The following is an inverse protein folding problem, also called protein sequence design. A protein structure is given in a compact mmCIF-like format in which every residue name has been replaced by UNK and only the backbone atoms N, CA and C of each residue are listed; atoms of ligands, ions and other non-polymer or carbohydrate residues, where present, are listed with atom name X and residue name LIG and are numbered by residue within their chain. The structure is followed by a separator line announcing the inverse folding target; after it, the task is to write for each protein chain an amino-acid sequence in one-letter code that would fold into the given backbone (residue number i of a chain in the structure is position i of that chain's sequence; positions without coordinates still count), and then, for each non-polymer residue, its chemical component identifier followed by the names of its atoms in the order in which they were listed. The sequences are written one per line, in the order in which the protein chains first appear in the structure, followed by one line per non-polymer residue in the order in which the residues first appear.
data_IF_633318338592
#
_entry.id   IF_633318338592
#
_cell.length_a   1.000
_cell.length_b   1.000
_cell.length_c   1.000
_cell.angle_alpha   90.00
_cell.angle_beta   90.00
_cell.angle_gamma   90.00
#
_symmetry.space_group_name_H-M   'P 1'
#
loop_
_entity.id
_entity.type
_entity.pdbx_description
1 polymer ?
#
# COMPACT_ATOMS: atom_id res chain seq x y z
N UNK A 1 -2.80 -22.04 8.99
CA UNK A 1 -2.85 -20.50 8.30
C UNK A 1 -2.68 -20.40 6.96
N UNK A 2 -3.51 -20.01 6.30
CA UNK A 2 -3.08 -19.55 4.77
C UNK A 2 -1.88 -18.84 4.59
N UNK A 3 -1.10 -19.38 3.52
CA UNK A 3 0.22 -18.73 3.24
C UNK A 3 -0.04 -17.27 2.84
N UNK A 4 0.28 -16.02 3.38
CA UNK A 4 0.56 -14.85 3.24
C UNK A 4 0.85 -14.46 1.81
N UNK A 5 0.06 -14.36 0.53
CA UNK A 5 0.82 -14.21 -0.77
C UNK A 5 0.56 -12.18 -1.41
N UNK A 6 1.10 -12.47 -1.84
CA UNK A 6 1.47 -10.57 -2.72
C UNK A 6 -0.01 -10.39 -3.12
N UNK A 7 -0.60 -11.53 -3.89
CA UNK A 7 -1.77 -11.15 -4.36
C UNK A 7 -2.67 -10.91 -3.31
N UNK A 8 -3.03 -12.01 -2.36
CA UNK A 8 -3.50 -11.13 -1.06
C UNK A 8 -3.63 -10.20 -0.63
N UNK A 9 -2.25 -9.87 -0.11
CA UNK A 9 -2.36 -8.27 0.32
C UNK A 9 -2.59 -6.94 -0.46
N UNK A 10 -2.04 -7.71 -2.06
CA UNK A 10 -3.11 -6.19 -2.72
C UNK A 10 -4.39 -6.47 -2.68
N UNK A 11 -5.09 -7.46 -2.67
CA UNK A 11 -6.29 -7.23 -2.82
C UNK A 11 -7.11 -6.43 -1.24
N UNK A 12 -6.62 -6.89 -0.01
CA UNK A 12 -6.57 -6.40 1.17
C UNK A 12 -5.92 -5.09 1.24
N UNK A 13 -5.66 -4.63 0.65
CA UNK A 13 -5.03 -2.93 0.58
C UNK A 13 -6.15 -2.47 -0.36
N UNK A 14 -6.34 -3.26 -1.59
CA UNK A 14 -7.44 -2.58 -2.27
C UNK A 14 -8.75 -2.56 -1.80
N UNK A 15 -9.18 -3.54 -0.88
CA UNK A 15 -10.36 -3.44 -0.07
C UNK A 15 -10.12 -2.86 1.25
N UNK A 16 -9.23 -2.34 2.02
CA UNK A 16 -8.78 -1.08 3.42
C UNK A 16 -9.12 0.18 2.10
N UNK A 17 -8.69 0.24 0.71
CA UNK A 17 -9.10 1.66 0.27
C UNK A 17 -10.20 2.15 -0.21
N UNK A 18 -10.62 0.93 -0.53
CA UNK A 18 -12.19 1.12 -1.57
C UNK A 18 -13.13 0.88 0.18
N UNK A 19 -12.62 0.57 0.86
CA UNK A 19 -14.20 0.31 1.95
C UNK A 19 -13.69 1.42 3.03
N UNK A 20 -12.55 2.22 3.54
CA UNK A 20 -12.74 2.43 4.50
C UNK A 20 -11.54 3.81 4.36
N UNK A 21 -10.88 3.89 3.42
CA UNK A 21 -10.42 5.40 3.46
C UNK A 21 -11.31 6.46 3.02
N UNK A 22 -12.53 5.63 2.00
CA UNK A 22 -13.50 7.31 1.47
C UNK A 22 -14.67 7.73 3.15
N UNK A 23 -14.37 7.09 4.44
CA UNK A 23 -15.05 7.07 5.10
C UNK A 23 -14.25 8.01 6.15
N UNK A 24 -12.78 8.45 6.33
CA UNK A 24 -11.88 8.39 7.10
C UNK A 24 -11.62 9.88 6.35
N UNK A 25 -11.39 10.16 5.11
CA UNK A 25 -10.95 11.89 4.36
C UNK A 25 -11.66 11.89 3.17
N UNK A 26 -11.82 13.21 3.52
CA UNK A 26 -12.19 14.21 2.64
C UNK A 26 -11.08 14.86 2.34
N UNK A 27 -9.93 14.64 1.27
CA UNK A 27 -8.81 15.06 0.51
C UNK A 27 -9.15 15.84 -0.47
N UNK A 28 -8.59 17.27 0.06
CA UNK A 28 -8.81 18.25 -0.96
C UNK A 28 -7.80 18.11 -2.71
N UNK A 29 -8.55 18.74 -3.76
CA UNK A 29 -8.41 18.26 -5.08
C UNK A 29 -7.31 19.27 -5.39
N UNK A 30 -6.30 19.30 -4.81
CA UNK A 30 -4.49 20.14 -4.71
C UNK A 30 -3.62 19.40 -5.16
N UNK A 31 -3.28 18.19 -5.20
CA UNK A 31 -2.21 17.57 -5.51
C UNK A 31 -1.92 17.21 -7.26
N UNK A 32 -0.73 17.21 -7.04
CA UNK A 32 0.13 16.48 -8.44
C UNK A 32 -0.77 15.29 -9.23
N UNK A 33 -1.16 15.33 -10.48
CA UNK A 33 -1.52 14.05 -11.12
C UNK A 33 -1.12 12.69 -10.30
N UNK A 34 -2.12 12.04 -9.84
CA UNK A 34 -1.38 11.21 -8.80
C UNK A 34 -0.90 9.92 -10.04
N UNK A 35 0.04 9.63 -10.75
CA UNK A 35 0.70 8.65 -11.58
C UNK A 35 0.23 7.25 -11.63
N UNK A 36 0.84 7.24 -9.69
CA UNK A 36 0.20 5.83 -9.35
C UNK A 36 -0.62 6.27 -8.17
N UNK A 37 -1.62 4.83 -8.30
CA UNK A 37 -2.68 5.04 -7.14
C UNK A 37 -1.69 4.79 -5.57
N UNK A 38 -2.15 5.16 -4.65
CA UNK A 38 -2.00 5.24 -2.85
C UNK A 38 -1.89 3.89 -2.64
N UNK A 39 -2.95 2.94 -2.95
CA UNK A 39 -2.85 1.58 -2.75
C UNK A 39 -1.91 0.81 -3.05
N UNK A 40 -1.42 1.05 -4.48
CA UNK A 40 -0.23 0.43 -5.36
C UNK A 40 0.86 0.64 -4.65
N UNK A 41 1.13 2.00 -4.14
CA UNK A 41 2.28 2.23 -3.46
C UNK A 41 2.31 1.14 -2.03
N UNK A 42 1.32 1.23 -1.08
CA UNK A 42 0.82 1.02 -0.20
C UNK A 42 1.27 -0.61 0.09
N UNK A 43 0.73 -1.42 -0.90
CA UNK A 43 0.59 -2.88 -1.59
C UNK A 43 2.17 -3.23 -1.66
N UNK A 44 2.96 -2.26 -2.16
CA UNK A 44 4.58 -2.75 -2.87
C UNK A 44 5.17 -1.92 -1.06
N UNK A 45 4.65 -1.96 -1.05
CA UNK A 45 5.63 -1.45 0.85
C UNK A 45 5.10 -2.80 1.22
N UNK A 46 3.87 -2.79 1.83
CA UNK A 46 3.76 -4.27 2.79
C UNK A 46 4.41 -5.31 1.70
N UNK A 47 4.11 -5.40 0.92
CA UNK A 47 5.27 -6.81 0.13
C UNK A 47 6.80 -6.81 0.25
N UNK A 48 7.27 -5.29 0.74
CA UNK A 48 8.55 -5.50 0.44
C UNK A 48 8.79 -5.59 2.61
N UNK A 49 8.10 -5.51 3.06
CA UNK A 49 8.42 -5.54 4.49
C UNK A 49 7.71 -7.12 4.86
N UNK A 50 6.83 -7.68 4.15
CA UNK A 50 6.51 -9.11 4.69
C UNK A 50 7.08 -10.33 3.67
N UNK A 51 8.15 -9.72 2.56
CA UNK A 51 9.23 -10.64 2.02
C UNK A 51 10.21 -10.37 2.16
N UNK A 52 10.89 -9.96 3.25
CA UNK A 52 11.98 -9.07 3.14
C UNK A 52 12.47 -8.69 1.97
N UNK A 53 12.13 -7.73 1.03
CA UNK A 53 12.77 -7.61 -0.23
C UNK A 53 13.41 -6.06 -0.23
N UNK A 54 14.08 -5.68 -1.15
CA UNK A 54 14.91 -4.60 -1.04
C UNK A 54 13.69 -3.65 -1.80
N UNK A 55 14.27 -2.38 -2.10
CA UNK A 55 13.15 -1.59 -2.80
C UNK A 55 13.38 -2.06 -4.70
N UNK A 56 14.37 -2.48 -4.74
CA UNK A 56 14.66 -2.69 -6.30
C UNK A 56 13.88 -4.36 -6.67
N UNK A 57 13.90 -4.99 -6.22
CA UNK A 57 13.32 -6.72 -5.84
C UNK A 57 11.89 -6.34 -5.76
N UNK A 58 11.38 -5.35 -5.07
CA UNK A 58 10.01 -5.43 -5.02
C UNK A 58 9.15 -4.42 -5.77
N UNK A 59 9.89 -3.54 -7.21
CA UNK A 59 9.25 -2.92 -8.07
C UNK A 59 9.72 -4.24 -8.77
N UNK A 60 10.62 -5.09 -9.27
CA UNK A 60 10.80 -6.15 -10.18
C UNK A 60 9.78 -7.20 -9.73
N UNK A 61 9.41 -7.56 -8.63
CA UNK A 61 8.37 -8.42 -8.47
C UNK A 61 6.90 -7.99 -8.26
N UNK A 62 6.69 -6.59 -8.36
CA UNK A 62 5.36 -5.97 -8.91
C UNK A 62 5.04 -5.29 -10.18
N UNK A 63 5.86 -6.00 -11.29
CA UNK A 63 5.93 -5.68 -12.58
C UNK A 63 4.81 -7.26 -12.83
N UNK A 64 4.70 -7.98 -11.94
CA UNK A 64 3.86 -9.03 -12.19
C UNK A 64 2.23 -9.40 -12.03
N UNK A 65 2.06 -8.14 -11.19
CA UNK A 65 1.24 -8.00 -10.66
C UNK A 65 0.23 -6.30 -10.89
N UNK A 66 0.97 -5.53 -11.11
CA UNK A 66 0.95 -3.95 -11.91
C UNK A 66 0.95 -3.78 -13.10
N UNK A 67 0.16 -3.43 -14.23
CA UNK A 67 0.65 -2.77 -15.25
C UNK A 67 1.47 -1.32 -15.26
N UNK A 68 1.41 -0.80 -14.61
CA UNK A 68 2.39 0.48 -14.31
C UNK A 68 3.11 0.59 -13.10
N UNK A 69 4.43 -0.06 -12.97
CA UNK A 69 4.70 0.23 -11.77
C UNK A 69 6.28 0.90 -11.58
N UNK A 70 5.95 2.13 -10.38
CA UNK A 70 6.82 3.08 -10.07
C UNK A 70 8.46 2.80 -10.50
N UNK A 71 8.94 3.88 -10.53
CA UNK A 71 10.71 3.91 -10.89
C UNK A 71 11.20 4.03 -9.49
N UNK A 72 12.22 3.55 -8.89
CA UNK A 72 12.72 3.17 -7.57
C UNK A 72 12.98 4.70 -7.23
N UNK A 73 13.34 6.00 -7.62
CA UNK A 73 12.54 7.29 -6.94
C UNK A 73 11.47 7.73 -6.54
N UNK A 74 10.63 7.42 -7.67
CA UNK A 74 9.21 7.69 -7.31
C UNK A 74 8.66 6.78 -6.52
N UNK A 75 8.81 5.47 -6.32
CA UNK A 75 8.64 4.64 -5.17
C UNK A 75 8.64 5.12 -3.61
N UNK A 76 10.48 5.39 -3.61
CA UNK A 76 10.50 6.08 -2.72
C UNK A 76 10.16 7.46 -1.98
N UNK A 77 9.80 8.06 -3.04
CA UNK A 77 9.24 9.44 -2.32
C UNK A 77 7.58 9.15 -1.94
N UNK A 78 7.38 8.49 -2.82
CA UNK A 78 5.67 7.96 -2.74
C UNK A 78 5.00 7.53 -1.37
N UNK A 79 6.67 6.76 -0.86
CA UNK A 79 6.03 5.91 0.41
C UNK A 79 6.37 6.95 1.57
N UNK A 80 7.27 7.79 1.34
CA UNK A 80 7.61 8.85 2.43
C UNK A 80 5.86 9.78 2.53
N UNK A 81 5.36 10.11 1.35
CA UNK A 81 4.38 11.02 1.65
C UNK A 81 3.23 10.15 2.16
N UNK A 82 2.95 8.86 1.69
CA UNK A 82 2.00 7.99 2.75
C UNK A 82 1.84 7.73 4.03
N UNK A 83 3.45 7.94 4.89
CA UNK A 83 3.12 7.77 6.27
C UNK A 83 2.28 7.81 6.80
N UNK A 84 1.24 8.68 7.03
CA UNK A 84 -0.24 8.71 7.53
C UNK A 84 -1.03 8.04 7.36
N UNK A 85 -1.27 7.58 6.24
CA UNK A 85 -1.68 6.52 5.77
C UNK A 85 -1.46 4.85 6.43
N UNK A 86 -0.33 4.36 6.21
CA UNK A 86 0.44 3.27 6.84
C UNK A 86 -0.05 3.57 8.40
N UNK A 87 0.19 4.64 9.06
CA UNK A 87 -0.13 4.96 10.60
C UNK A 87 -1.87 4.36 10.67
N UNK A 88 -2.58 4.96 9.94
CA UNK A 88 -3.51 4.72 9.82
C UNK A 88 -4.10 3.26 9.83
N UNK A 89 -3.66 2.56 8.86
CA UNK A 89 -3.49 1.24 8.44
C UNK A 89 -3.06 0.31 9.46
N UNK A 90 -1.96 0.40 10.23
CA UNK A 90 -1.77 -0.34 11.68
C UNK A 90 -2.61 0.26 12.63
N UNK A 91 -3.06 1.21 13.02
CA UNK A 91 -3.91 1.19 13.75
C UNK A 91 -5.44 0.72 13.47
N UNK A 92 -6.06 0.46 12.63
CA UNK A 92 -6.59 -0.19 11.98
C UNK A 92 -6.65 -1.79 12.42
N UNK A 93 -5.54 -1.90 11.82
CA UNK A 93 -5.30 -3.66 12.31
C UNK A 93 -5.26 -3.65 13.72
N UNK A 94 -4.15 -2.90 14.42
CA UNK A 94 -4.54 -3.22 15.68
C UNK A 94 -6.39 -3.03 16.53
N UNK A 95 -6.52 -2.21 16.30
CA UNK A 95 -8.27 -2.41 16.71
C UNK A 95 -8.62 -4.21 16.33
N UNK A 96 -8.49 -4.37 15.26
CA UNK A 96 -9.50 -5.37 14.75
C UNK A 96 -8.74 -6.67 15.53
N UNK A 97 -7.41 -7.18 15.96
CA UNK A 97 -6.49 -7.73 16.16
C UNK A 97 -6.65 -7.66 17.91
N UNK A 98 -7.11 -6.66 18.52
CA UNK A 98 -7.41 -6.39 19.58
C UNK A 98 -8.81 -6.64 20.16
N UNK A 99 -9.81 -7.45 19.06
CA UNK A 99 -11.46 -7.23 19.42
C UNK A 99 -11.77 -8.73 19.50
N UNK A 100 -10.32 -9.75 18.70
CA UNK A 100 -9.82 -11.19 18.57
C UNK A 100 -9.82 -11.85 19.72
#
# INVERSE_FOLDING_TARGET
MKKLTPKTIIKLIHFFYSKIIPYLSKSSNRERPRIYKDHQIISMLIIKEMFPLSFKETIILSRDYFKNVPFLRDFHYRASKLEHIIQILIKFIQIICRKI
#
